data_IF_562464765135
#
_entry.id   IF_562464765135
#
_cell.length_a   1.000
_cell.length_b   1.000
_cell.length_c   1.000
_cell.angle_alpha   90.00
_cell.angle_beta   90.00
_cell.angle_gamma   90.00
#
_symmetry.space_group_name_H-M   'P 1'
#
loop_
_entity.id
_entity.type
_entity.pdbx_description
1 polymer ?
#
# COMPACT_ATOMS: atom_id res chain seq x y z
N UNK A 1 -5.41 -7.08 7.16
CA UNK A 1 -3.76 -6.94 6.96
C UNK A 1 -3.92 -5.31 7.80
N UNK A 2 -2.82 -5.28 8.84
CA UNK A 2 -2.35 -3.50 8.65
C UNK A 2 -1.12 -3.01 7.39
N UNK A 3 -1.02 -1.42 7.37
CA UNK A 3 -0.43 -2.01 6.56
C UNK A 3 -0.19 -0.04 7.02
N UNK A 4 1.21 0.00 6.68
CA UNK A 4 1.91 1.08 7.24
C UNK A 4 2.99 1.89 5.99
N UNK A 5 2.53 3.05 5.30
CA UNK A 5 3.55 3.94 5.15
C UNK A 5 4.45 4.98 5.07
N UNK A 6 5.60 4.90 4.92
CA UNK A 6 6.92 6.03 5.14
C UNK A 6 7.44 6.53 3.95
N UNK A 7 7.32 7.56 3.76
CA UNK A 7 8.75 8.52 3.08
C UNK A 7 10.21 8.31 3.56
N UNK A 8 11.03 7.57 2.53
CA UNK A 8 12.12 7.39 3.18
C UNK A 8 13.10 8.57 3.11
N UNK A 9 12.47 9.14 2.16
CA UNK A 9 13.98 10.79 2.18
C UNK A 9 12.99 11.68 1.33
N UNK A 10 13.63 12.84 0.46
CA UNK A 10 13.22 13.69 -0.77
C UNK A 10 12.71 14.91 -0.29
N UNK A 11 12.49 14.67 1.01
CA UNK A 11 11.79 16.60 2.26
C UNK A 11 13.32 16.94 2.40
N UNK A 12 12.75 18.59 2.29
CA UNK A 12 13.78 19.53 2.63
C UNK A 12 13.93 19.68 3.49
N UNK A 13 15.51 19.87 4.33
CA UNK A 13 15.46 19.93 5.15
C UNK A 13 15.28 20.86 6.17
N UNK A 14 15.04 21.25 7.25
CA UNK A 14 14.20 22.34 7.79
C UNK A 14 14.18 22.15 9.41
N UNK A 15 14.56 23.08 10.52
CA UNK A 15 14.43 23.26 11.48
C UNK A 15 13.23 23.39 12.29
N UNK A 16 12.34 23.58 11.32
CA UNK A 16 10.41 23.75 11.77
C UNK A 16 10.48 22.11 12.11
N UNK A 17 10.54 22.26 13.69
CA UNK A 17 9.53 21.19 15.00
C UNK A 17 8.51 20.29 13.91
N UNK A 18 7.60 21.32 13.06
CA UNK A 18 6.32 20.73 13.22
C UNK A 18 6.17 19.95 11.52
N UNK A 19 7.18 20.61 10.89
CA UNK A 19 7.38 20.12 9.06
C UNK A 19 8.78 18.75 9.79
N UNK A 20 9.44 18.82 10.93
CA UNK A 20 10.06 17.12 11.70
C UNK A 20 9.25 15.98 11.49
N UNK A 21 8.55 16.39 12.73
CA UNK A 21 7.02 15.48 12.58
C UNK A 21 6.98 15.47 11.75
N UNK A 22 6.42 15.43 10.91
CA UNK A 22 5.67 15.18 9.00
C UNK A 22 6.65 14.41 8.88
N UNK A 23 7.84 15.28 8.19
CA UNK A 23 8.39 14.32 7.29
C UNK A 23 9.11 12.71 8.27
N UNK A 24 9.09 12.76 9.83
CA UNK A 24 9.23 11.43 10.10
C UNK A 24 7.97 10.73 10.49
N UNK A 25 6.80 11.10 10.17
CA UNK A 25 5.60 10.31 10.30
C UNK A 25 5.78 8.89 9.68
N UNK A 26 5.24 8.32 10.30
CA UNK A 26 4.62 6.61 9.82
C UNK A 26 2.99 6.60 9.33
N UNK A 27 2.37 6.31 8.67
CA UNK A 27 0.70 6.10 8.13
C UNK A 27 0.56 4.71 8.64
N UNK A 28 -0.52 4.91 8.79
CA UNK A 28 -1.47 3.60 9.09
C UNK A 28 -2.80 3.54 8.09
N UNK A 29 -2.81 2.31 8.02
CA UNK A 29 -4.35 1.85 6.98
C UNK A 29 -4.45 0.38 7.33
N UNK A 30 -5.91 0.11 6.78
CA UNK A 30 -6.10 -1.64 6.81
C UNK A 30 -6.09 -2.48 5.61
N UNK A 31 -5.73 -3.11 5.22
CA UNK A 31 -5.76 -4.09 4.06
C UNK A 31 -7.29 -5.28 4.72
N UNK A 32 -8.43 -5.10 3.60
CA UNK A 32 -9.09 -5.82 4.20
C UNK A 32 -9.36 -7.27 3.30
N UNK A 33 -9.14 -8.57 3.28
CA UNK A 33 -9.42 -9.41 2.55
C UNK A 33 -10.70 -10.35 2.68
N UNK A 34 -11.24 -10.40 1.99
CA UNK A 34 -12.63 -11.81 1.73
C UNK A 34 -12.01 -12.99 2.08
N UNK A 35 -12.80 -13.32 2.17
CA UNK A 35 -12.68 -15.39 2.77
C UNK A 35 -12.17 -15.71 1.75
N UNK A 36 -13.08 -16.00 0.45
CA UNK A 36 -12.36 -16.53 -0.74
C UNK A 36 -10.77 -16.45 -1.12
N UNK A 37 -10.38 -14.50 -0.95
CA UNK A 37 -9.35 -14.24 -0.99
C UNK A 37 -8.48 -14.54 0.08
N UNK A 38 -8.54 -15.05 1.25
CA UNK A 38 -8.17 -16.04 2.09
C UNK A 38 -7.29 -17.06 1.43
N UNK A 39 -8.74 -17.88 1.34
CA UNK A 39 -8.70 -19.45 1.04
C UNK A 39 -7.92 -19.41 -0.19
N UNK A 40 -7.83 -18.55 -1.32
CA UNK A 40 -6.94 -18.46 -2.74
C UNK A 40 -5.07 -18.36 -2.08
N UNK A 41 -5.12 -17.17 -0.89
CA UNK A 41 -3.83 -17.00 -0.37
C UNK A 41 -3.26 -18.47 0.57
N UNK A 42 -4.35 -19.17 1.43
CA UNK A 42 -4.00 -20.51 1.50
C UNK A 42 -3.25 -21.60 0.32
N UNK A 43 -4.14 -21.53 -0.63
CA UNK A 43 -3.63 -22.31 -1.79
C UNK A 43 -1.98 -21.73 -2.62
N UNK A 44 -1.79 -20.85 -2.40
CA UNK A 44 -0.27 -20.07 -2.92
C UNK A 44 -0.44 -19.08 -3.64
N UNK A 45 -2.10 -18.55 -4.18
CA UNK A 45 -2.65 -17.80 -5.26
C UNK A 45 -2.56 -16.51 -4.89
N UNK A 46 -2.23 -15.56 -5.51
CA UNK A 46 -2.79 -14.09 -5.19
C UNK A 46 -4.12 -13.70 -5.92
N UNK A 47 -5.39 -13.53 -5.60
CA UNK A 47 -6.51 -13.27 -6.74
C UNK A 47 -6.43 -11.90 -7.40
N UNK A 48 -6.87 -12.28 -9.02
CA UNK A 48 -6.81 -10.85 -9.81
C UNK A 48 -6.93 -9.13 -8.86
N UNK A 49 -8.42 -9.46 -8.33
CA UNK A 49 -9.17 -8.74 -7.27
C UNK A 49 -8.49 -8.12 -6.22
N UNK A 50 -7.57 -8.85 -5.44
CA UNK A 50 -6.67 -8.36 -4.50
C UNK A 50 -5.72 -7.64 -4.77
N UNK A 51 -5.25 -7.96 -5.88
CA UNK A 51 -3.89 -7.14 -6.47
C UNK A 51 -4.35 -6.28 -7.20
N UNK A 52 -5.11 -5.51 -7.75
CA UNK A 52 -5.94 -4.63 -7.84
C UNK A 52 -6.26 -3.23 -6.81
N UNK A 53 -6.69 -4.37 -5.77
CA UNK A 53 -7.63 -3.26 -4.24
C UNK A 53 -5.49 -3.16 -3.86
N UNK A 54 -4.45 -3.69 -3.33
CA UNK A 54 -3.78 -3.48 -3.19
C UNK A 54 -2.96 -2.02 -4.04
N UNK A 55 -3.14 -2.10 -5.29
CA UNK A 55 -2.36 -1.32 -6.45
C UNK A 55 -3.34 0.17 -6.16
N UNK A 56 -4.49 -0.45 -6.48
CA UNK A 56 -5.52 0.91 -6.02
C UNK A 56 -5.40 1.85 -4.26
N UNK A 57 -5.54 0.95 -3.69
CA UNK A 57 -5.97 1.81 -2.82
C UNK A 57 -4.43 1.95 -1.87
N UNK A 58 -3.74 0.75 -1.63
CA UNK A 58 -2.43 0.87 -0.53
C UNK A 58 -1.39 1.23 -1.19
N UNK A 59 -1.21 1.20 -2.83
CA UNK A 59 0.59 1.55 -3.14
C UNK A 59 0.59 3.11 -3.49
N UNK A 60 0.12 3.79 -2.48
CA UNK A 60 -0.28 5.46 -2.26
C UNK A 60 0.51 6.21 -1.29
N UNK A 61 1.16 7.38 -1.28
CA UNK A 61 1.46 8.10 -0.05
C UNK A 61 0.29 8.40 0.84
N UNK A 62 -0.17 8.28 1.83
CA UNK A 62 -0.66 8.28 2.84
C UNK A 62 -0.27 9.05 4.33
N UNK A 63 0.85 9.58 4.27
CA UNK A 63 1.90 9.48 5.12
C UNK A 63 1.62 11.27 5.78
N UNK A 64 0.69 11.85 5.14
CA UNK A 64 0.54 13.15 5.28
C UNK A 64 -0.92 13.34 5.45
N UNK A 65 -1.97 12.82 5.34
CA UNK A 65 -3.36 12.71 5.06
C UNK A 65 -3.89 12.21 4.05
N UNK A 66 -5.04 12.26 3.17
CA UNK A 66 -5.92 11.71 2.25
C UNK A 66 -5.30 11.80 1.15
N UNK A 67 -4.78 10.80 0.56
CA UNK A 67 -4.22 10.61 -0.68
C UNK A 67 -5.73 10.83 -2.05
N UNK A 68 -5.20 10.79 -3.05
CA UNK A 68 -6.03 10.17 -4.10
C UNK A 68 -6.00 9.00 -4.13
N UNK A 69 -7.18 8.16 -4.47
CA UNK A 69 -6.56 6.97 -4.69
C UNK A 69 -6.32 6.76 -6.08
N UNK A 70 -5.75 5.36 -6.76
CA UNK A 70 -5.55 5.10 -8.24
C UNK A 70 -6.71 4.66 -8.81
N UNK A 71 -7.06 5.16 -9.60
CA UNK A 71 -7.67 4.51 -11.22
C UNK A 71 -7.67 3.31 -11.75
N UNK A 72 -7.81 2.28 -12.44
CA UNK A 72 -7.56 1.19 -12.92
C UNK A 72 -6.99 1.34 -13.85
N UNK A 73 -7.44 2.29 -14.56
CA UNK A 73 -6.32 2.54 -15.79
C UNK A 73 -5.26 3.49 -15.41
N UNK A 74 -4.94 3.89 -14.54
CA UNK A 74 -3.59 4.44 -13.68
C UNK A 74 -2.65 3.12 -13.55
N UNK A 75 -3.14 2.02 -13.08
CA UNK A 75 -2.19 1.08 -13.40
C UNK A 75 -1.96 0.55 -14.40
N UNK A 76 -0.20 0.92 -14.75
CA UNK A 76 0.26 0.41 -16.31
C UNK A 76 0.84 -0.63 -16.02
N UNK A 77 1.22 -1.16 -15.11
CA UNK A 77 1.62 -2.56 -15.12
C UNK A 77 1.64 -3.23 -13.74
N UNK A 78 0.88 -4.48 -13.40
CA UNK A 78 1.03 -5.49 -12.28
C UNK A 78 1.57 -6.78 -12.47
N UNK A 79 3.14 -6.90 -12.13
CA UNK A 79 4.11 -8.40 -12.16
C UNK A 79 3.54 -9.02 -10.60
N UNK A 80 3.63 -10.32 -10.63
CA UNK A 80 3.81 -10.68 -9.36
C UNK A 80 4.01 -12.14 -9.94
N UNK A 81 4.79 -13.21 -8.90
CA UNK A 81 5.04 -14.19 -9.03
C UNK A 81 4.98 -14.62 -7.02
N UNK A 82 4.58 -15.61 -6.75
CA UNK A 82 4.70 -16.12 -5.52
C UNK A 82 5.05 -17.98 -5.58
N UNK A 83 6.33 -18.15 -4.80
CA UNK A 83 6.65 -19.24 -5.07
C UNK A 83 7.02 -19.86 -3.98
N UNK A 84 6.57 -20.80 -3.10
CA UNK A 84 6.91 -21.39 -1.90
C UNK A 84 6.83 -20.44 -0.70
N UNK A 85 5.77 -19.63 -0.94
CA UNK A 85 5.54 -18.40 0.11
C UNK A 85 6.55 -17.56 -0.21
N UNK A 86 7.32 -17.32 -0.85
CA UNK A 86 7.81 -15.69 -1.46
C UNK A 86 7.21 -15.26 -2.40
N UNK A 87 7.06 -13.80 -2.30
CA UNK A 87 6.31 -12.94 -3.39
C UNK A 87 7.32 -12.00 -3.93
N UNK A 88 7.55 -11.93 -4.97
CA UNK A 88 8.27 -10.92 -5.88
C UNK A 88 7.13 -10.54 -6.36
N UNK A 89 7.48 -8.88 -7.02
CA UNK A 89 6.20 -8.43 -7.99
C UNK A 89 6.70 -6.66 -7.83
N UNK A 90 5.96 -6.11 -9.26
CA UNK A 90 6.63 -4.49 -9.24
C UNK A 90 5.02 -4.65 -9.96
N UNK A 91 4.83 -3.19 -9.55
CA UNK A 91 3.55 -2.28 -10.39
C UNK A 91 4.36 -0.89 -10.32
N UNK A 92 3.82 -0.44 -11.81
CA UNK A 92 3.71 0.92 -12.36
C UNK A 92 2.53 1.56 -12.08
N UNK A 93 2.31 2.60 -11.78
CA UNK A 93 1.14 3.14 -11.38
C UNK A 93 1.53 4.47 -11.62
N UNK A 94 0.77 5.55 -12.73
CA UNK A 94 0.62 6.85 -13.32
C UNK A 94 -0.35 7.18 -13.79
N UNK A 95 -0.66 8.66 -13.14
CA UNK A 95 -1.38 9.36 -13.84
C UNK A 95 -1.99 9.73 -15.08
N UNK A 96 -2.67 10.21 -15.53
CA UNK A 96 -2.72 10.27 -17.32
C UNK A 96 -2.38 11.35 -17.38
N UNK A 97 -1.76 12.37 -16.79
CA UNK A 97 -1.05 13.79 -17.15
C UNK A 97 0.58 13.32 -16.88
N UNK A 98 0.87 11.98 -15.97
CA UNK A 98 2.07 12.21 -15.08
C UNK A 98 2.67 12.82 -14.27
N UNK A 99 1.85 13.53 -13.90
CA UNK A 99 2.49 14.54 -12.28
C UNK A 99 2.23 13.83 -11.24
N UNK A 100 1.59 12.39 -11.34
CA UNK A 100 1.76 11.44 -9.87
C UNK A 100 1.51 10.41 -10.35
N UNK A 101 2.54 9.37 -9.78
CA UNK A 101 2.98 8.06 -9.69
C UNK A 101 4.33 7.57 -9.39
N UNK A 102 4.00 6.25 -9.16
CA UNK A 102 4.90 4.95 -8.39
C UNK A 102 5.54 3.83 -9.16
N UNK A 103 6.98 3.76 -9.61
CA UNK A 103 7.41 2.87 -9.74
C UNK A 103 8.02 2.13 -8.34
N UNK A 104 7.29 0.66 -8.88
CA UNK A 104 7.50 0.22 -7.05
C UNK A 104 8.09 -1.36 -7.36
N UNK A 105 9.09 -1.68 -6.54
CA UNK A 105 8.92 -3.51 -5.75
C UNK A 105 8.57 -4.35 -5.02
N UNK A 106 7.63 -5.28 -5.30
CA UNK A 106 7.53 -5.53 -3.66
C UNK A 106 8.48 -6.95 -3.77
N UNK A 107 8.34 -7.02 -2.37
CA UNK A 107 8.77 -8.22 -2.07
C UNK A 107 8.91 -8.72 -0.12
N UNK A 108 8.33 -10.17 -0.44
CA UNK A 108 7.90 -10.34 0.73
C UNK A 108 7.35 -12.10 1.44
N UNK A 109 6.51 -12.22 2.17
CA UNK A 109 6.59 -13.93 2.76
C UNK A 109 5.64 -14.11 3.35
N UNK A 110 4.68 -14.95 2.71
CA UNK A 110 3.29 -15.39 3.44
C UNK A 110 3.62 -16.84 3.75
N UNK A 111 3.14 -17.04 4.83
CA UNK A 111 3.47 -18.42 5.66
C UNK A 111 2.20 -18.94 6.15
N UNK A 112 1.60 -20.24 5.32
CA UNK A 112 0.24 -20.78 6.02
C UNK A 112 0.79 -22.10 6.63
N UNK A 113 -0.08 -22.08 7.94
CA UNK A 113 -0.32 -22.96 8.34
C UNK A 113 -1.75 -23.62 9.10
N UNK A 114 -2.20 -25.02 9.17
CA UNK A 114 -3.23 -25.63 9.56
C UNK A 114 -4.50 -25.00 8.36
N UNK A 115 -4.15 -24.80 7.56
CA UNK A 115 -5.35 -23.96 6.64
C UNK A 115 -5.32 -22.33 6.86
N UNK A 116 -4.25 -21.83 7.03
CA UNK A 116 -4.31 -20.62 7.65
C UNK A 116 -3.42 -19.86 7.21
N UNK A 117 -2.81 -18.39 6.94
CA UNK A 117 -2.53 -17.67 6.60
C UNK A 117 -1.76 -16.96 8.20
N UNK A 118 -0.78 -17.30 8.62
CA UNK A 118 -0.23 -17.43 9.77
C UNK A 118 0.91 -15.89 9.66
N UNK A 119 1.42 -15.56 8.87
CA UNK A 119 2.42 -14.69 8.28
C UNK A 119 2.00 -14.03 7.04
N UNK A 120 2.10 -12.87 7.08
CA UNK A 120 2.16 -11.95 5.88
C UNK A 120 2.85 -10.39 5.66
N UNK A 121 4.03 -10.67 5.54
CA UNK A 121 4.87 -9.69 5.23
C UNK A 121 5.16 -9.73 4.16
N UNK A 122 5.08 -8.44 3.50
CA UNK A 122 4.90 -7.65 2.17
C UNK A 122 5.67 -6.44 2.62
N UNK A 123 7.03 -5.50 1.92
CA UNK A 123 7.35 -4.31 1.62
C UNK A 123 7.57 -4.27 0.27
N UNK A 124 6.78 -3.04 0.25
CA UNK A 124 6.30 -2.73 -1.32
C UNK A 124 7.75 -1.24 -1.20
N UNK A 125 8.56 -0.78 -1.87
CA UNK A 125 9.45 -0.32 -1.92
C UNK A 125 10.09 0.78 -3.30
N UNK A 126 9.89 2.07 -3.66
CA UNK A 126 10.58 2.56 -5.14
C UNK A 126 9.89 3.76 -5.16
N UNK A 127 10.20 3.97 -6.38
CA UNK A 127 10.07 6.01 -6.29
C UNK A 127 9.10 6.19 -6.37
N UNK A 128 7.93 6.68 -5.54
CA UNK A 128 6.77 8.02 -5.70
C UNK A 128 7.03 9.45 -6.37
N UNK A 129 6.33 10.15 -6.93
CA UNK A 129 6.35 11.20 -7.39
C UNK A 129 4.76 11.95 -7.13
N UNK A 130 4.98 12.91 -6.94
CA UNK A 130 3.38 14.06 -7.10
C UNK A 130 2.57 13.96 -5.59
N UNK A 131 1.02 14.61 -5.64
CA UNK A 131 0.53 14.68 -4.97
C UNK A 131 -1.17 15.15 -5.28
N UNK A 132 -1.53 14.81 -4.32
CA UNK A 132 -3.08 15.21 -4.28
C UNK A 132 -3.48 16.32 -4.28
N UNK A 133 -4.33 16.63 -4.53
CA UNK A 133 -5.44 17.80 -4.42
C UNK A 133 -5.56 18.24 -3.33
N UNK A 134 -5.78 17.25 -1.98
CA UNK A 134 -6.46 17.80 -0.79
C UNK A 134 -4.80 17.99 0.48
N UNK A 135 -4.12 17.19 0.10
CA UNK A 135 -2.98 17.19 1.25
C UNK A 135 -1.94 17.57 0.36
N UNK A 136 -1.06 18.71 0.57
CA UNK A 136 -0.22 19.35 0.15
C UNK A 136 1.43 19.07 0.30
N UNK A 137 2.63 19.32 -0.31
CA UNK A 137 3.83 19.37 0.40
C UNK A 137 4.48 18.16 0.56
N UNK A 138 4.07 17.30 -0.67
CA UNK A 138 4.83 16.15 -0.66
C UNK A 138 6.88 16.09 -1.12
N UNK A 139 7.86 15.97 -0.95
CA UNK A 139 8.92 15.71 -1.80
C UNK A 139 8.76 15.83 -3.10
N UNK A 140 9.87 17.17 -3.29
CA UNK A 140 9.63 17.12 -4.98
C UNK A 140 10.34 16.24 -5.94
N UNK A 141 10.13 16.13 -7.13
CA UNK A 141 10.40 15.09 -8.24
C UNK A 141 9.65 13.66 -7.30
N UNK A 142 10.92 12.58 -7.78
CA UNK A 142 11.31 11.46 -7.43
C UNK A 142 11.46 11.36 -5.66
N UNK A 143 10.70 10.08 -4.90
CA UNK A 143 11.44 10.37 -3.73
C UNK A 143 10.94 8.60 -3.09
N UNK A 144 11.84 8.09 -2.25
CA UNK A 144 11.56 6.90 -1.94
C UNK A 144 10.26 6.78 -1.15
N UNK A 145 9.47 5.75 -1.11
CA UNK A 145 8.39 5.61 -0.33
C UNK A 145 8.42 3.98 -0.20
N UNK A 146 8.18 3.72 1.19
CA UNK A 146 8.47 2.07 1.37
C UNK A 146 6.76 2.04 2.24
N UNK A 147 6.04 1.10 1.84
CA UNK A 147 4.93 0.59 2.34
C UNK A 147 4.78 -1.05 2.70
N UNK A 148 4.77 -1.24 3.96
CA UNK A 148 4.41 -3.06 4.65
C UNK A 148 3.24 -3.22 4.99
N UNK A 149 2.96 -3.77 4.53
CA UNK A 149 1.69 -5.11 4.89
C UNK A 149 2.06 -6.10 6.01
N UNK A 150 1.57 -5.85 7.04
CA UNK A 150 1.52 -7.23 7.83
C UNK A 150 0.24 -7.77 8.48
N UNK A 151 0.22 -9.22 8.70
CA UNK A 151 -0.66 -9.79 9.48
C UNK A 151 -1.39 -9.24 10.70
N UNK A 152 -2.90 -8.77 10.47
CA UNK A 152 -3.26 -7.72 11.87
C UNK A 152 -3.28 -9.10 12.87
N UNK A 153 -3.02 -9.23 13.74
CA UNK A 153 -3.55 -9.87 15.35
C UNK A 153 -4.87 -10.20 16.12
N UNK A 154 -5.44 -8.44 15.77
CA UNK A 154 -7.13 -8.12 16.51
C UNK A 154 -6.38 -7.54 17.97
N UNK A 155 -5.28 -7.73 18.45
CA UNK A 155 -4.76 -6.81 19.40
C UNK A 155 -5.05 -5.40 19.76
N UNK A 156 -4.56 -4.52 18.45
CA UNK A 156 -5.12 -3.58 18.43
C UNK A 156 -6.26 -2.78 17.95
N UNK A 157 -6.94 -2.34 18.43
CA UNK A 157 -8.39 -1.72 18.14
C UNK A 157 -8.51 -0.95 17.01
N UNK A 158 -7.04 -0.05 16.50
CA UNK A 158 -6.93 0.13 15.25
C UNK A 158 -6.98 -1.15 14.11
N UNK A 159 -6.99 -2.29 14.53
CA UNK A 159 -7.69 -3.23 13.30
C UNK A 159 -8.55 -2.83 12.88
N UNK A 160 -9.77 -2.56 13.71
CA UNK A 160 -11.10 -2.64 13.29
C UNK A 160 -11.38 -1.16 12.57
N UNK A 161 -10.46 -0.27 12.14
CA UNK A 161 -10.63 0.97 11.72
C UNK A 161 -10.81 0.41 10.22
N UNK A 162 -12.11 0.70 9.47
CA UNK A 162 -11.83 0.57 7.98
C UNK A 162 -10.70 0.86 7.23
N UNK A 163 -10.57 0.35 6.42
CA UNK A 163 -9.34 0.80 4.75
C UNK A 163 -9.79 2.23 4.48
N UNK A 164 -9.09 2.87 4.36
CA UNK A 164 -9.47 4.55 3.67
C UNK A 164 -10.19 4.01 2.38
N UNK A 165 -9.53 3.21 1.87
CA UNK A 165 -9.98 3.40 0.41
C UNK A 165 -11.79 2.87 0.15
N UNK A 166 -12.05 2.15 1.05
CA UNK A 166 -13.77 1.47 1.45
C UNK A 166 -14.39 2.76 2.09
N UNK A 167 -14.08 3.65 3.21
CA UNK A 167 -15.02 5.00 3.27
C UNK A 167 -15.72 5.05 2.66
N UNK A 168 -16.88 4.88 2.36
CA UNK A 168 -18.19 5.05 1.51
C UNK A 168 -18.48 4.64 0.54
N UNK A 169 -17.71 3.25 0.39
CA UNK A 169 -18.39 2.74 -1.28
C UNK A 169 -16.81 1.41 -0.81
N UNK A 170 -17.49 0.41 -0.07
CA UNK A 170 -17.44 -0.87 -0.03
C UNK A 170 -16.67 -1.57 -0.89
N UNK A 171 -18.30 -1.58 -1.74
CA UNK A 171 -18.24 -2.43 -3.11
C UNK A 171 -17.73 -2.35 -3.97
N UNK A 172 -16.83 -0.89 -4.57
CA UNK A 172 -16.09 -0.73 -5.21
C UNK A 172 -14.26 -0.71 -4.53
N UNK A 173 -14.49 -1.36 -3.65
CA UNK A 173 -13.18 -1.39 -2.90
C UNK A 173 -13.03 -2.76 -3.19
N UNK A 174 -13.67 -3.60 -2.39
CA UNK A 174 -14.03 -4.87 -2.94
C UNK A 174 -14.22 -5.95 -4.12
N UNK A 175 -14.33 -4.93 -5.20
CA UNK A 175 -14.28 -5.10 -6.42
C UNK A 175 -13.34 -4.43 -7.15
#
# INVERSE_FOLDING_TARGET
>A
MRVHAKNLGGCEPTDDRWKQLFQSALSRDNLWITQEEHDALVRGEIPKALQERIARFHLVDNTRGEPPMWNTNEIRNLERALTRGYLTGSARLDTKRGDRGYDVQLKGKIEVRDGRVVRFDIVALGDFWGEGTYTRGAPKGRFPLAISFTLADGADIANHVPPQGSRGWVDGYLH
#
